data_IF_608757020299
#
_entry.id   IF_608757020299
#
_cell.length_a   1.000
_cell.length_b   1.000
_cell.length_c   1.000
_cell.angle_alpha   90.00
_cell.angle_beta   90.00
_cell.angle_gamma   90.00
#
_symmetry.space_group_name_H-M   'P 1'
#
loop_
_entity.id
_entity.type
_entity.pdbx_description
1 polymer ?
#
# COMPACT_ATOMS: atom_id res chain seq x y z
N UNK A 1 20.82 8.25 -4.17
CA UNK A 1 19.57 8.27 -3.68
C UNK A 1 19.12 7.63 -2.35
N UNK A 2 18.89 7.91 -1.32
CA UNK A 2 18.99 7.32 -0.15
C UNK A 2 17.87 6.58 -0.12
N UNK A 3 17.96 5.28 0.15
CA UNK A 3 16.83 4.76 0.49
C UNK A 3 15.83 4.09 1.66
N UNK A 4 14.80 4.07 1.64
CA UNK A 4 13.61 4.27 2.45
C UNK A 4 13.69 2.76 3.35
N UNK A 5 13.82 3.06 4.54
CA UNK A 5 13.55 1.40 5.21
C UNK A 5 12.46 0.90 5.34
N UNK A 6 12.15 -0.11 5.65
CA UNK A 6 10.51 -0.79 5.46
C UNK A 6 10.43 -0.79 7.51
N UNK A 7 11.35 -0.88 8.17
CA UNK A 7 11.00 -0.67 9.40
C UNK A 7 11.05 -1.96 10.14
N UNK A 8 11.53 -3.10 9.41
CA UNK A 8 12.20 -4.23 9.83
C UNK A 8 13.12 -4.75 9.46
N UNK A 9 14.07 -4.48 10.60
CA UNK A 9 15.56 -4.89 10.55
C UNK A 9 15.97 -6.26 9.33
N UNK A 10 15.38 -6.67 10.10
CA UNK A 10 16.09 -8.23 9.27
C UNK A 10 15.30 -8.15 7.17
N UNK A 11 14.65 -7.49 6.89
CA UNK A 11 13.89 -7.16 5.26
C UNK A 11 14.63 -6.23 4.93
N UNK A 12 15.54 -4.93 5.91
CA UNK A 12 16.14 -3.99 5.52
C UNK A 12 17.51 -4.53 4.94
N UNK A 13 17.92 -5.70 5.86
CA UNK A 13 19.51 -6.10 5.85
C UNK A 13 19.12 -7.44 4.76
N UNK A 14 18.51 -7.99 4.03
CA UNK A 14 18.41 -9.01 2.76
C UNK A 14 18.34 -7.55 1.69
N UNK A 15 17.43 -6.35 1.61
CA UNK A 15 16.59 -6.00 0.61
C UNK A 15 18.14 -4.77 0.30
N UNK A 16 18.74 -4.34 1.58
CA UNK A 16 18.96 -2.90 1.39
C UNK A 16 18.14 -1.71 1.68
N UNK A 17 16.90 -2.15 2.07
CA UNK A 17 15.75 -0.94 1.65
C UNK A 17 15.13 -0.72 0.57
N UNK A 18 14.26 0.25 0.42
CA UNK A 18 13.30 0.62 -0.68
C UNK A 18 14.16 1.54 -1.41
N UNK A 19 13.90 1.34 -2.68
CA UNK A 19 14.57 2.82 -3.41
C UNK A 19 13.43 3.70 -3.51
N UNK A 20 13.21 5.07 -3.55
CA UNK A 20 12.16 6.16 -3.99
C UNK A 20 11.23 5.28 -5.43
N UNK A 21 9.89 5.44 -4.96
CA UNK A 21 9.49 5.10 -5.88
C UNK A 21 9.13 3.71 -5.93
N UNK A 22 9.58 2.78 -5.24
CA UNK A 22 9.12 1.32 -4.72
C UNK A 22 7.45 1.48 -4.37
N UNK A 23 7.04 0.13 -5.36
CA UNK A 23 5.39 0.35 -4.81
C UNK A 23 5.59 -1.65 -4.47
N UNK A 24 5.26 -1.63 -3.25
CA UNK A 24 5.09 -2.92 -2.52
C UNK A 24 3.87 -3.37 -2.44
N UNK A 25 3.62 -4.48 -2.53
CA UNK A 25 2.24 -5.10 -2.62
C UNK A 25 2.28 -6.72 -1.75
N UNK A 26 1.50 -6.72 -0.89
CA UNK A 26 1.92 -7.30 0.53
C UNK A 26 -0.02 -8.18 0.52
N UNK A 27 0.58 -9.52 -0.19
CA UNK A 27 -0.51 -10.51 -0.40
C UNK A 27 -0.72 -10.92 0.83
N UNK A 28 -1.69 -11.89 1.49
CA UNK A 28 -2.03 -11.86 2.97
C UNK A 28 -3.56 -12.48 2.87
N UNK A 29 -2.92 -13.69 3.64
CA UNK A 29 -4.51 -13.91 3.76
C UNK A 29 -5.28 -13.55 4.89
N UNK A 30 -4.84 -12.42 6.21
CA UNK A 30 -5.50 -11.89 6.78
C UNK A 30 -5.19 -10.93 6.94
N UNK A 31 -6.03 -9.66 6.91
CA UNK A 31 -5.20 -8.40 7.47
C UNK A 31 -4.73 -8.16 8.14
N UNK A 32 -4.71 -8.88 9.25
CA UNK A 32 -3.95 -8.53 10.82
C UNK A 32 -2.49 -8.97 10.59
N UNK A 33 -2.24 -9.54 9.94
CA UNK A 33 -0.96 -9.90 9.51
C UNK A 33 -0.45 -9.05 8.66
N UNK A 34 -0.59 -7.65 7.84
CA UNK A 34 -0.29 -6.65 7.45
C UNK A 34 -0.60 -6.07 8.12
N UNK A 35 -1.49 -5.62 9.13
CA UNK A 35 -0.55 -4.92 10.70
C UNK A 35 0.79 -4.43 10.89
N UNK A 36 1.35 -5.78 10.74
CA UNK A 36 2.87 -5.93 11.57
C UNK A 36 3.67 -5.11 10.24
N UNK A 37 3.77 -5.24 9.49
CA UNK A 37 4.34 -4.91 8.14
C UNK A 37 4.19 -3.38 8.25
N UNK A 38 2.77 -2.88 7.51
CA UNK A 38 2.77 -1.24 8.05
C UNK A 38 2.94 -0.55 9.46
N UNK A 39 2.86 -0.82 10.65
CA UNK A 39 2.79 -0.43 11.71
C UNK A 39 4.59 -0.27 11.89
N UNK A 40 5.21 -1.48 11.21
CA UNK A 40 7.04 -1.14 11.23
C UNK A 40 7.15 -0.05 10.06
N UNK A 41 6.66 0.29 9.24
CA UNK A 41 7.13 0.88 8.22
C UNK A 41 6.38 2.43 8.00
N UNK A 42 5.37 2.73 9.17
CA UNK A 42 4.67 3.66 9.57
C UNK A 42 5.79 4.60 10.55
N UNK A 43 5.87 3.61 11.71
CA UNK A 43 6.75 3.71 12.78
C UNK A 43 8.25 4.27 12.30
N UNK A 44 8.77 3.79 11.49
CA UNK A 44 10.00 3.62 10.76
C UNK A 44 10.66 5.07 10.10
N UNK A 45 8.90 5.07 8.86
CA UNK A 45 8.93 6.90 8.18
C UNK A 45 8.54 7.91 9.04
N UNK A 46 7.88 7.75 9.83
CA UNK A 46 7.79 9.25 10.83
C UNK A 46 9.30 9.25 11.86
N UNK A 47 9.77 8.32 11.85
CA UNK A 47 11.01 8.51 12.83
C UNK A 47 12.31 9.35 12.30
N UNK A 48 11.74 8.78 10.52
CA UNK A 48 13.14 9.60 9.51
C UNK A 48 12.43 11.10 9.00
N UNK A 49 11.59 11.30 9.39
CA UNK A 49 10.72 12.71 9.07
C UNK A 49 10.32 12.57 7.92
N UNK A 50 9.74 11.20 7.49
CA UNK A 50 8.83 11.33 6.10
C UNK A 50 7.45 11.70 6.16
N UNK A 51 6.97 12.23 5.31
CA UNK A 51 5.29 12.44 5.29
C UNK A 51 4.51 11.18 5.20
N UNK A 52 3.67 10.41 6.30
CA UNK A 52 3.29 9.75 5.87
C UNK A 52 1.65 9.44 5.63
N UNK A 53 1.48 9.39 4.27
CA UNK A 53 0.57 9.73 3.81
C UNK A 53 -0.79 8.35 3.65
N UNK A 54 -1.75 8.26 4.51
CA UNK A 54 -2.59 6.50 5.06
C UNK A 54 -3.84 7.11 4.17
N UNK A 55 -3.96 6.56 3.48
CA UNK A 55 -5.38 5.80 2.31
C UNK A 55 -6.29 5.02 2.49
N UNK A 56 -7.12 5.48 3.49
CA UNK A 56 -7.87 5.06 4.37
C UNK A 56 -9.54 4.87 3.80
N UNK A 57 -10.28 3.56 4.03
CA UNK A 57 -11.80 3.76 3.21
C UNK A 57 -12.88 3.73 4.06
N UNK A 58 -13.78 4.71 3.62
CA UNK A 58 -15.04 4.80 4.45
C UNK A 58 -15.87 3.60 5.51
N UNK A 59 -16.12 3.44 6.48
CA UNK A 59 -16.63 2.53 6.93
C UNK A 59 -16.04 1.45 7.32
N UNK A 60 -14.67 1.41 7.18
CA UNK A 60 -13.79 0.40 7.97
C UNK A 60 -12.92 1.17 9.03
N UNK A 61 -12.69 0.10 9.81
CA UNK A 61 -11.53 0.35 10.48
C UNK A 61 -10.07 0.39 10.58
N UNK A 62 -9.42 1.22 10.56
CA UNK A 62 -8.02 1.38 10.47
C UNK A 62 -6.94 0.50 10.58
N UNK A 63 -6.11 -0.24 10.34
CA UNK A 63 -5.29 -1.50 10.30
C UNK A 63 -4.27 -0.96 11.09
N UNK A 64 -4.04 0.68 11.51
CA UNK A 64 -2.91 1.38 12.40
C UNK A 64 -3.71 1.97 13.83
N UNK A 65 -3.22 1.66 14.74
CA UNK A 65 -3.95 2.08 15.72
C UNK A 65 -3.52 3.56 16.20
N UNK A 66 -2.43 4.55 15.71
CA UNK A 66 -2.46 5.62 16.21
C UNK A 66 -2.20 6.41 14.54
N UNK A 67 -3.28 7.69 14.24
CA UNK A 67 -3.24 7.99 13.32
C UNK A 67 -3.06 9.56 13.27
N UNK A 68 -2.01 9.55 14.70
CA UNK A 68 -2.11 11.22 15.08
C UNK A 68 -1.09 11.77 14.37
N UNK A 69 -0.09 10.75 14.21
CA UNK A 69 1.58 11.36 13.13
C UNK A 69 1.09 11.12 11.30
N UNK A 70 -0.16 10.64 10.87
CA UNK A 70 -0.17 10.42 9.93
C UNK A 70 -1.24 11.08 9.06
N UNK A 71 -1.21 12.07 7.42
CA UNK A 71 -2.31 12.85 7.28
C UNK A 71 -2.75 11.60 6.77
N UNK A 72 -3.67 11.33 6.96
CA UNK A 72 -5.72 10.35 7.10
C UNK A 72 -5.89 11.05 5.83
N UNK A 73 -6.17 9.92 4.69
CA UNK A 73 -7.31 10.48 4.07
C UNK A 73 -8.21 9.52 3.78
N UNK A 74 -9.21 10.05 4.22
CA UNK A 74 -10.38 8.92 3.69
C UNK A 74 -11.19 9.03 2.54
N UNK A 75 -11.39 7.87 1.83
CA UNK A 75 -11.70 7.85 0.47
C UNK A 75 -13.13 7.25 0.26
N UNK A 76 -13.91 7.32 -0.28
CA UNK A 76 -15.29 6.76 -0.40
C UNK A 76 -15.37 5.81 -1.56
N UNK A 77 -15.23 4.45 -1.97
CA UNK A 77 -15.33 3.65 -2.94
C UNK A 77 -16.49 4.35 -3.98
N UNK A 78 -17.77 4.05 -3.36
CA UNK A 78 -19.44 4.53 -4.11
C UNK A 78 -18.85 5.53 -4.82
N UNK A 79 -18.07 6.12 -5.11
CA UNK A 79 -18.31 7.43 -6.13
C UNK A 79 -17.72 7.32 -7.30
N UNK A 80 -17.60 5.81 -7.52
CA UNK A 80 -16.77 5.20 -8.89
C UNK A 80 -15.34 4.62 -8.77
N UNK A 81 -15.14 4.46 -9.95
CA UNK A 81 -13.35 4.33 -10.00
C UNK A 81 -13.03 5.70 -10.24
N UNK A 82 -13.58 6.19 -11.52
CA UNK A 82 -12.99 7.20 -11.76
C UNK A 82 -12.35 8.50 -10.66
N UNK A 83 -13.50 8.61 -10.09
CA UNK A 83 -13.43 9.51 -9.53
C UNK A 83 -12.61 9.13 -7.43
N UNK A 84 -12.41 8.18 -7.72
CA UNK A 84 -11.47 6.92 -6.60
C UNK A 84 -9.79 7.53 -6.63
N UNK A 85 -9.95 6.92 -8.76
CA UNK A 85 -8.24 7.23 -8.56
C UNK A 85 -8.11 8.66 -8.92
N UNK A 86 -8.84 9.62 -9.39
CA UNK A 86 -8.52 11.31 -9.50
C UNK A 86 -8.19 11.78 -8.25
N UNK A 87 -8.83 11.17 -6.73
CA UNK A 87 -9.02 11.64 -5.90
C UNK A 87 -7.63 11.31 -4.97
N UNK A 88 -7.48 9.92 -5.52
CA UNK A 88 -5.63 9.27 -5.00
C UNK A 88 -4.35 10.00 -5.80
N UNK A 89 -4.90 10.39 -7.03
CA UNK A 89 -4.10 10.86 -8.10
C UNK A 89 -3.48 12.19 -7.40
N UNK A 90 -4.61 12.94 -6.87
CA UNK A 90 -4.56 14.38 -6.75
C UNK A 90 -4.07 14.67 -5.26
N UNK A 91 -3.96 13.43 -4.19
CA UNK A 91 -3.41 13.16 -2.99
C UNK A 91 -1.97 13.44 -3.19
N UNK A 92 -1.74 12.41 -4.29
CA UNK A 92 -0.18 11.85 -4.66
C UNK A 92 0.78 13.22 -5.13
N UNK A 93 0.04 14.12 -5.90
CA UNK A 93 0.70 15.49 -6.62
C UNK A 93 0.76 16.21 -5.29
N UNK A 94 -0.30 16.82 -4.59
CA UNK A 94 -0.60 17.43 -3.58
C UNK A 94 0.58 17.58 -1.98
N UNK A 95 1.12 15.82 -2.08
CA UNK A 95 1.53 15.34 -0.94
C UNK A 95 3.05 14.84 -1.46
N UNK A 96 3.32 15.33 -2.50
CA UNK A 96 4.90 14.22 -3.03
C UNK A 96 5.99 14.50 -2.65
N UNK A 97 6.50 15.58 -1.83
CA UNK A 97 7.59 15.86 -1.22
C UNK A 97 7.94 15.21 -0.28
N UNK A 98 8.92 14.58 0.35
CA UNK A 98 9.29 13.28 0.83
C UNK A 98 8.52 12.65 1.67
N UNK A 99 7.65 11.80 0.80
CA UNK A 99 6.35 11.08 0.78
C UNK A 99 6.26 9.74 0.85
N UNK A 100 5.57 9.13 1.98
CA UNK A 100 5.67 7.80 1.69
C UNK A 100 3.79 7.08 1.84
N UNK A 101 3.26 6.51 0.85
CA UNK A 101 1.88 6.39 1.09
C UNK A 101 1.77 4.58 1.52
N UNK A 102 0.59 5.09 2.93
CA UNK A 102 0.06 3.52 2.34
C UNK A 102 -1.39 3.30 2.01
N UNK A 103 -2.07 2.09 1.40
CA UNK A 103 -2.92 2.03 1.42
C UNK A 103 -3.61 1.14 1.57
N UNK A 104 -4.70 1.38 2.82
CA UNK A 104 -5.14 0.28 3.75
C UNK A 104 -6.20 -0.42 2.95
N UNK A 105 -5.95 -1.53 3.28
CA UNK A 105 -6.74 -2.85 2.70
C UNK A 105 -7.28 -2.38 1.30
N UNK A 106 -6.58 -2.96 -0.27
CA UNK A 106 -7.46 -2.83 -1.44
C UNK A 106 -8.11 -4.43 -1.32
N UNK A 107 -8.39 -4.54 -0.53
CA UNK A 107 -9.59 -5.82 -0.66
C UNK A 107 -10.96 -5.01 -0.36
N UNK A 108 -11.25 -4.29 0.01
CA UNK A 108 -12.01 -3.12 -0.21
C UNK A 108 -12.62 -2.51 -1.35
N UNK A 109 -11.92 -2.23 -2.25
CA UNK A 109 -11.45 -2.00 -3.19
C UNK A 109 -12.10 -2.56 -4.65
N UNK A 110 -11.52 -4.12 -4.12
CA UNK A 110 -12.17 -5.45 -4.91
C UNK A 110 -13.92 -5.33 -4.50
N UNK A 111 -14.08 -5.43 -3.18
CA UNK A 111 -15.39 -5.35 -2.46
C UNK A 111 -16.16 -4.73 -3.27
N UNK A 112 -15.66 -3.26 -3.36
CA UNK A 112 -16.61 -1.98 -3.62
C UNK A 112 -17.17 -1.69 -5.34
N UNK A 113 -16.02 -2.30 -5.90
CA UNK A 113 -16.10 -2.17 -7.68
C UNK A 113 -16.89 -3.80 -7.92
N UNK A 114 -16.84 -4.61 -6.97
CA UNK A 114 -17.28 -5.87 -7.66
C UNK A 114 -16.52 -6.57 -9.29
N UNK A 115 -15.04 -6.34 -8.89
CA UNK A 115 -14.14 -6.24 -10.56
C UNK A 115 -12.91 -6.38 -10.24
N UNK A 116 -12.30 -7.61 -10.55
CA UNK A 116 -10.35 -7.97 -10.18
C UNK A 116 -10.07 -6.89 -11.50
N UNK A 117 -10.65 -6.50 -12.30
CA UNK A 117 -10.00 -5.73 -13.28
C UNK A 117 -10.02 -4.18 -13.30
N UNK A 118 -10.98 -3.54 -12.43
CA UNK A 118 -11.13 -2.07 -11.82
C UNK A 118 -9.48 -2.22 -11.03
N UNK A 119 -9.45 -2.85 -9.81
CA UNK A 119 -8.04 -3.27 -9.17
C UNK A 119 -6.77 -3.45 -10.14
N UNK A 120 -7.04 -4.04 -10.81
CA UNK A 120 -5.87 -4.39 -12.04
C UNK A 120 -5.61 -3.09 -12.77
N UNK A 121 -6.15 -2.16 -12.91
CA UNK A 121 -6.22 -0.99 -13.61
C UNK A 121 -5.93 0.19 -12.65
N UNK A 122 -6.49 0.13 -11.66
CA UNK A 122 -6.25 0.81 -10.71
C UNK A 122 -4.45 1.09 -9.93
N UNK A 123 -3.91 0.14 -10.24
CA UNK A 123 -2.37 -0.36 -10.05
C UNK A 123 -1.79 -0.03 -11.13
N UNK A 124 -2.51 -0.35 -12.78
CA UNK A 124 -1.82 0.45 -13.48
C UNK A 124 -1.54 1.95 -14.06
N UNK A 125 -2.58 2.76 -13.23
CA UNK A 125 -2.28 3.89 -13.62
C UNK A 125 -1.68 4.55 -12.22
N UNK A 126 -1.77 4.08 -11.01
CA UNK A 126 -1.41 4.87 -9.59
C UNK A 126 0.27 4.73 -9.59
N UNK A 127 0.75 2.79 -9.87
CA UNK A 127 2.03 2.98 -9.33
C UNK A 127 3.47 3.36 -10.10
N UNK A 128 2.88 3.92 -11.70
CA UNK A 128 3.63 4.41 -12.47
C UNK A 128 3.62 5.66 -11.58
N UNK A 129 2.84 6.23 -11.84
CA UNK A 129 2.75 7.69 -11.09
C UNK A 129 3.19 8.13 -9.57
N UNK A 130 2.84 7.11 -8.67
CA UNK A 130 4.05 7.15 -7.55
C UNK A 130 5.24 6.86 -7.74
N UNK A 131 5.99 5.92 -8.58
CA UNK A 131 7.41 5.91 -9.12
C UNK A 131 7.81 7.11 -9.46
N UNK A 132 7.21 7.94 -10.40
CA UNK A 132 7.24 9.02 -11.45
C UNK A 132 7.75 10.26 -9.98
N UNK A 133 7.32 10.07 -8.72
CA UNK A 133 6.83 11.25 -7.99
C UNK A 133 8.11 10.98 -6.94
N UNK A 134 8.63 9.55 -6.83
CA UNK A 134 10.17 8.82 -6.23
C UNK A 134 9.22 8.42 -4.93
N UNK A 135 8.03 8.21 -4.17
CA UNK A 135 7.03 7.72 -3.40
C UNK A 135 7.21 6.56 -2.78
N UNK A 136 7.44 6.04 -1.90
CA UNK A 136 7.53 4.18 -1.60
C UNK A 136 6.24 4.24 -1.57
N UNK A 137 5.34 3.28 -1.46
CA UNK A 137 3.89 3.11 -1.31
C UNK A 137 3.57 1.46 -0.96
N UNK A 138 3.06 1.04 0.06
CA UNK A 138 2.64 -0.09 0.33
C UNK A 138 1.17 -0.33 0.48
N UNK A 139 0.92 -1.00 -0.35
CA UNK A 139 -0.31 -2.14 -0.60
C UNK A 139 -0.74 -3.46 -0.17
N UNK A 140 -2.05 -3.71 0.15
CA UNK A 140 -2.18 -5.08 0.65
C UNK A 140 -3.31 -5.66 0.01
N UNK A 141 -3.13 -6.81 -0.61
CA UNK A 141 -4.58 -7.94 -1.34
C UNK A 141 -4.73 -9.07 -0.85
N UNK A 142 -5.65 -9.40 -0.50
CA UNK A 142 -6.30 -10.86 0.17
C UNK A 142 -5.72 -11.82 -0.72
N UNK A 143 -5.08 -12.83 -0.56
CA UNK A 143 -4.87 -14.12 -1.30
C UNK A 143 -5.62 -14.92 -1.41
N UNK A 144 -5.36 -15.53 -2.71
CA UNK A 144 -7.13 -16.52 -3.33
C UNK A 144 -8.08 -15.20 -3.83
N UNK A 145 -8.12 -14.00 -3.26
CA UNK A 145 -9.21 -13.38 -3.74
C UNK A 145 -9.42 -12.68 -5.19
N UNK A 146 -8.58 -12.85 -5.69
CA UNK A 146 -8.11 -12.29 -7.23
C UNK A 146 -7.66 -13.57 -8.11
N UNK A 147 -8.11 -12.89 -9.48
CA UNK A 147 -7.76 -14.14 -10.43
C UNK A 147 -6.32 -13.96 -11.30
N UNK A 148 -6.06 -15.06 -11.33
CA UNK A 148 -4.47 -15.16 -11.97
C UNK A 148 -4.35 -14.10 -12.65
N UNK A 149 -4.59 -13.73 -13.78
CA UNK A 149 -4.46 -12.58 -14.43
C UNK A 149 -4.80 -11.27 -13.66
N UNK A 150 -5.44 -11.25 -12.57
CA UNK A 150 -5.22 -9.67 -11.98
C UNK A 150 -3.70 -9.81 -11.31
N UNK A 151 -3.77 -10.89 -10.57
CA UNK A 151 -2.46 -10.82 -9.82
C UNK A 151 -1.30 -10.89 -10.86
N UNK A 152 -1.23 -11.29 -12.06
CA UNK A 152 -0.28 -10.86 -13.20
C UNK A 152 0.02 -9.50 -13.70
N UNK A 153 -0.90 -8.90 -13.87
CA UNK A 153 -1.19 -7.57 -13.88
C UNK A 153 -0.35 -6.67 -13.07
N UNK A 154 -0.89 -6.64 -11.76
CA UNK A 154 -0.12 -6.23 -10.63
C UNK A 154 1.13 -6.25 -10.75
N UNK A 155 1.33 -7.80 -10.59
CA UNK A 155 2.87 -7.85 -10.75
C UNK A 155 4.13 -6.75 -11.92
N UNK A 156 3.05 -6.90 -12.81
CA UNK A 156 3.89 -5.84 -14.34
C UNK A 156 4.05 -4.64 -13.56
N UNK A 157 3.55 -4.32 -12.97
CA UNK A 157 3.37 -2.61 -12.32
C UNK A 157 4.16 -2.01 -11.28
N UNK A 158 4.07 -3.32 -10.17
CA UNK A 158 4.87 -3.34 -9.16
C UNK A 158 6.20 -3.76 -8.64
N UNK A 159 7.38 -3.02 -8.23
CA UNK A 159 8.83 -3.53 -8.16
C UNK A 159 8.77 -4.64 -7.44
N UNK A 160 7.75 -4.83 -5.90
CA UNK A 160 7.83 -5.64 -4.89
C UNK A 160 6.61 -6.21 -4.62
N UNK A 161 6.79 -7.74 -4.65
CA UNK A 161 5.72 -8.54 -4.52
C UNK A 161 6.13 -9.40 -3.74
N UNK A 162 5.60 -9.51 -2.11
CA UNK A 162 5.41 -10.10 -1.66
C UNK A 162 4.40 -10.59 -0.22
N UNK A 163 4.71 -12.28 -0.30
CA UNK A 163 3.63 -12.91 0.39
C UNK A 163 3.64 -13.06 1.60
N UNK A 164 3.39 -13.05 2.95
CA UNK A 164 3.05 -13.00 4.00
C UNK A 164 2.13 -14.52 4.54
N UNK A 165 2.91 -15.37 5.10
CA UNK A 165 2.23 -16.40 5.42
C UNK A 165 2.42 -16.64 7.17
N UNK A 166 1.14 -16.81 7.84
CA UNK A 166 1.30 -17.39 9.36
C UNK A 166 0.94 -18.94 9.31
N UNK A 167 1.89 -19.17 10.15
CA UNK A 167 2.06 -21.12 10.58
C UNK A 167 1.98 -21.22 11.45
N UNK A 168 1.59 -21.66 12.55
CA UNK A 168 1.05 -21.94 13.99
C UNK A 168 1.13 -20.49 14.62
N UNK A 169 0.83 -19.29 14.21
CA UNK A 169 0.98 -17.95 14.74
C UNK A 169 2.78 -17.38 14.85
N UNK A 170 3.43 -18.30 14.03
CA UNK A 170 4.55 -17.30 13.77
C UNK A 170 4.28 -16.99 12.21
N UNK A 171 4.73 -15.56 11.78
CA UNK A 171 4.49 -14.80 10.17
C UNK A 171 6.15 -14.70 9.83
N UNK A 172 5.69 -15.39 8.63
CA UNK A 172 6.80 -15.90 7.31
C UNK A 172 6.92 -14.71 5.94
#
# INVERSE_FOLDING_TARGET
MDKISTGIKGFDDIMGGLYPGDNVVWQVEDINNYKHVVDAFVRKSIKDGKNVNYIHFRKVNSIIDDLSKVNLFELDLAKGFEDFTMSVHNIIKTQSENSVYVFDSLTYIQRGWYSDLMTANFFKVTCPYLYKVGAAAYFSIKRNSYTYDTIAKIRETTQILMDIYNVDGSIY
#
